data_IF_535976033244
#
_entry.id   IF_535976033244
#
_cell.length_a   1.000
_cell.length_b   1.000
_cell.length_c   1.000
_cell.angle_alpha   90.00
_cell.angle_beta   90.00
_cell.angle_gamma   90.00
#
_symmetry.space_group_name_H-M   'P 1'
#
loop_
_entity.id
_entity.type
_entity.pdbx_description
1 polymer ?
#
# COMPACT_ATOMS: atom_id res chain seq x y z
N UNK A 1 -31.45 19.25 41.97
CA UNK A 1 -31.00 18.10 42.13
C UNK A 1 -30.83 17.76 40.28
N UNK A 2 -31.38 18.19 39.29
CA UNK A 2 -31.80 17.64 37.86
C UNK A 2 -30.57 17.82 37.61
N UNK A 3 -29.63 19.34 37.28
CA UNK A 3 -29.28 20.41 36.34
C UNK A 3 -27.92 19.73 36.90
N UNK A 4 -27.14 18.94 37.61
CA UNK A 4 -25.93 18.65 38.04
C UNK A 4 -26.08 16.99 37.48
N UNK A 5 -27.26 15.85 37.43
CA UNK A 5 -27.12 14.42 36.63
C UNK A 5 -26.92 15.25 35.58
N UNK A 6 -27.26 16.06 34.69
CA UNK A 6 -26.80 16.27 33.48
C UNK A 6 -25.65 16.90 32.84
N UNK A 7 -25.19 17.57 33.93
CA UNK A 7 -23.76 18.06 34.03
C UNK A 7 -22.79 16.57 33.78
N UNK A 8 -22.66 16.02 34.78
CA UNK A 8 -21.91 14.63 34.57
C UNK A 8 -22.08 13.75 33.39
N UNK A 9 -23.19 13.90 32.88
CA UNK A 9 -23.53 13.28 31.30
C UNK A 9 -22.89 13.64 29.65
N UNK A 10 -22.86 15.24 30.31
CA UNK A 10 -22.74 15.72 29.21
C UNK A 10 -20.66 15.58 29.15
N UNK A 11 -20.20 15.78 30.38
CA UNK A 11 -18.68 15.71 30.80
C UNK A 11 -18.43 14.20 30.08
N UNK A 12 -19.59 13.06 30.52
CA UNK A 12 -18.81 11.88 29.77
C UNK A 12 -19.20 11.73 28.50
N UNK A 13 -20.05 11.99 27.80
CA UNK A 13 -20.34 11.89 26.57
C UNK A 13 -18.90 12.92 25.74
N UNK A 14 -18.41 14.15 26.20
CA UNK A 14 -17.67 14.19 25.74
C UNK A 14 -16.16 14.01 25.87
N UNK A 15 -15.50 12.85 27.05
CA UNK A 15 -14.98 12.46 27.35
C UNK A 15 -14.71 11.00 25.90
N UNK A 16 -16.16 10.57 25.83
CA UNK A 16 -16.44 9.23 24.62
C UNK A 16 -16.40 9.73 23.28
N UNK A 17 -16.65 10.85 23.10
CA UNK A 17 -16.24 11.45 21.92
C UNK A 17 -15.07 11.71 21.70
N UNK A 18 -14.10 11.92 22.69
CA UNK A 18 -12.85 12.84 21.94
C UNK A 18 -11.81 11.48 22.13
N UNK A 19 -12.16 10.42 22.95
CA UNK A 19 -11.77 8.93 22.89
C UNK A 19 -11.37 8.35 21.84
N UNK A 20 -13.38 8.25 21.15
CA UNK A 20 -13.37 7.82 19.75
C UNK A 20 -13.12 8.46 18.92
N UNK A 21 -12.75 9.76 18.98
CA UNK A 21 -11.80 10.98 18.32
C UNK A 21 -10.28 10.37 17.58
N UNK A 22 -9.97 10.44 18.85
CA UNK A 22 -8.49 9.72 18.86
C UNK A 22 -8.14 8.66 18.10
N UNK A 23 -9.27 7.95 18.63
CA UNK A 23 -9.06 6.00 18.30
C UNK A 23 -9.24 6.20 16.46
N UNK A 24 -10.62 7.14 15.63
CA UNK A 24 -10.61 7.24 14.30
C UNK A 24 -9.55 8.29 14.27
N UNK A 25 -8.72 9.16 14.40
CA UNK A 25 -7.24 9.81 14.41
C UNK A 25 -6.67 8.71 13.89
N UNK A 26 -5.91 7.82 14.99
CA UNK A 26 -5.02 6.74 15.18
C UNK A 26 -5.20 5.79 13.55
N UNK A 27 -6.32 5.46 13.65
CA UNK A 27 -6.72 4.84 12.87
C UNK A 27 -6.93 4.71 11.14
N UNK A 28 -7.12 6.36 10.96
CA UNK A 28 -6.98 7.25 9.73
C UNK A 28 -4.98 7.46 9.86
N UNK A 29 -4.70 7.14 10.83
CA UNK A 29 -2.94 7.81 10.86
C UNK A 29 -2.02 6.65 10.11
N UNK A 30 -2.14 5.30 10.47
CA UNK A 30 -1.58 4.47 10.03
C UNK A 30 -1.75 3.27 8.78
N UNK A 31 -2.71 4.03 7.83
CA UNK A 31 -3.28 2.72 7.07
C UNK A 31 -4.11 3.57 6.20
N UNK A 32 -3.59 3.34 4.86
CA UNK A 32 -3.71 3.64 3.42
C UNK A 32 -4.04 4.84 2.89
N UNK A 33 -3.61 6.04 3.31
CA UNK A 33 -3.68 7.40 2.19
C UNK A 33 -1.78 7.83 1.50
N UNK A 34 -1.22 6.87 1.78
CA UNK A 34 0.50 7.19 1.34
C UNK A 34 0.28 6.12 -0.24
N UNK A 35 0.56 7.21 -1.62
CA UNK A 35 0.60 6.44 -3.04
C UNK A 35 1.33 5.57 -2.48
N UNK A 36 1.05 4.26 -3.27
CA UNK A 36 1.62 3.03 -3.91
C UNK A 36 1.58 2.34 -4.90
N UNK A 37 2.56 1.95 -5.00
CA UNK A 37 2.62 1.70 -6.51
C UNK A 37 2.18 -0.03 -6.50
N UNK A 38 1.06 -0.27 -7.53
CA UNK A 38 1.19 -1.64 -7.33
C UNK A 38 1.43 -2.45 -8.59
N UNK A 39 2.37 -3.60 -8.00
CA UNK A 39 3.22 -4.37 -8.92
C UNK A 39 2.54 -5.43 -9.30
N UNK A 40 2.13 -5.82 -10.89
CA UNK A 40 1.66 -7.54 -10.69
C UNK A 40 3.02 -8.35 -10.89
N UNK A 41 2.93 -9.61 -10.37
CA UNK A 41 3.89 -10.76 -11.12
C UNK A 41 3.55 -11.75 -12.04
N UNK A 42 4.05 -11.19 -13.27
CA UNK A 42 3.85 -12.27 -13.99
C UNK A 42 4.57 -13.40 -14.79
N UNK A 43 5.60 -13.47 -13.91
CA UNK A 43 6.49 -14.19 -13.82
C UNK A 43 7.11 -14.76 -12.49
N UNK A 44 7.17 -15.68 -12.31
CA UNK A 44 7.81 -16.25 -11.01
C UNK A 44 9.25 -15.25 -10.69
N UNK A 45 9.20 -14.48 -9.14
CA UNK A 45 10.13 -13.45 -9.07
C UNK A 45 10.63 -14.66 -8.01
N UNK A 46 11.82 -14.80 -8.43
CA UNK A 46 13.31 -15.37 -7.27
C UNK A 46 12.99 -14.53 -6.28
N UNK A 47 12.88 -14.34 -5.30
CA UNK A 47 13.19 -13.48 -4.21
C UNK A 47 14.03 -14.63 -3.26
N UNK A 48 14.64 -13.58 -2.19
CA UNK A 48 15.96 -13.91 -1.43
C UNK A 48 14.89 -15.29 -0.83
N UNK A 49 15.43 -15.95 -0.22
CA UNK A 49 15.29 -17.33 0.51
C UNK A 49 13.85 -17.40 1.36
N UNK A 50 12.89 -16.42 1.29
CA UNK A 50 11.94 -16.70 2.57
C UNK A 50 10.96 -15.89 1.76
N UNK A 51 10.78 -15.84 0.45
CA UNK A 51 9.64 -15.08 -0.86
C UNK A 51 9.52 -15.46 -1.65
N UNK A 52 9.26 -16.50 -2.36
CA UNK A 52 8.87 -16.82 -3.21
C UNK A 52 7.79 -15.93 -4.21
N UNK A 53 7.64 -14.83 -5.02
CA UNK A 53 6.35 -14.43 -5.21
C UNK A 53 6.21 -15.26 -6.65
N UNK A 54 4.81 -15.53 -6.74
CA UNK A 54 4.21 -16.58 -7.36
C UNK A 54 3.19 -15.33 -8.90
N UNK A 55 3.06 -16.21 -10.29
CA UNK A 55 2.40 -15.62 -10.90
C UNK A 55 1.01 -14.92 -10.57
N UNK A 56 0.61 -14.04 -10.99
CA UNK A 56 -0.63 -13.36 -10.47
C UNK A 56 -0.71 -12.62 -8.96
N UNK A 57 0.38 -12.51 -8.46
CA UNK A 57 0.45 -11.73 -7.10
C UNK A 57 0.92 -10.33 -7.06
N UNK A 58 -0.05 -9.39 -6.17
CA UNK A 58 0.16 -8.07 -6.69
C UNK A 58 1.20 -7.26 -5.30
N UNK A 59 2.18 -7.02 -6.29
CA UNK A 59 3.07 -6.63 -4.97
C UNK A 59 2.88 -4.90 -4.86
N UNK A 60 2.83 -4.64 -3.41
CA UNK A 60 2.60 -3.44 -3.11
C UNK A 60 4.18 -2.60 -2.26
N UNK A 61 4.45 -1.68 -3.55
CA UNK A 61 5.24 -0.73 -2.83
C UNK A 61 5.27 0.46 -2.66
N UNK A 62 5.69 1.17 -1.45
CA UNK A 62 5.40 2.69 -0.79
C UNK A 62 6.07 3.14 -1.09
N UNK A 63 6.15 4.14 -1.04
CA UNK A 63 7.65 5.28 -1.38
C UNK A 63 8.76 5.08 -0.12
N UNK A 64 8.38 4.49 1.06
CA UNK A 64 9.44 4.86 2.05
C UNK A 64 9.92 3.27 2.21
N UNK A 65 9.49 2.77 1.47
CA UNK A 65 9.97 1.42 1.55
C UNK A 65 10.37 0.61 0.05
N UNK A 66 11.62 0.95 -0.55
CA UNK A 66 12.14 0.61 -1.48
C UNK A 66 12.08 -1.14 -1.91
N UNK A 67 11.88 -1.61 -2.62
CA UNK A 67 12.21 -3.31 -3.21
C UNK A 67 13.13 -2.99 -3.69
N UNK A 68 14.20 -4.13 -2.78
CA UNK A 68 15.52 -4.21 -2.76
C UNK A 68 15.87 -5.89 -2.88
N UNK A 69 16.02 -6.28 -4.07
CA UNK A 69 16.55 -7.89 -4.47
C UNK A 69 17.69 -7.77 -4.47
N UNK A 70 19.04 -8.25 -4.68
CA UNK A 70 19.83 -8.71 -5.07
C UNK A 70 20.84 -7.20 -5.65
N UNK A 71 21.05 -6.93 -6.89
CA UNK A 71 21.81 -5.64 -7.85
C UNK A 71 20.73 -4.82 -8.21
N UNK A 72 19.13 -5.31 -7.62
CA UNK A 72 18.15 -4.74 -8.10
C UNK A 72 17.59 -3.73 -7.29
N UNK A 73 17.40 -2.84 -7.49
CA UNK A 73 16.08 -1.73 -6.54
C UNK A 73 15.21 -1.09 -6.97
N UNK A 74 13.58 -1.40 -6.81
CA UNK A 74 12.86 -0.73 -7.08
C UNK A 74 11.95 0.14 -6.06
N UNK A 75 12.00 1.64 -6.51
CA UNK A 75 12.08 2.98 -5.76
C UNK A 75 10.25 3.67 -6.47
N UNK A 76 9.84 4.75 -5.75
CA UNK A 76 9.16 5.57 -6.00
C UNK A 76 10.32 7.05 -5.98
N UNK A 77 10.45 7.50 -7.21
CA UNK A 77 10.81 8.59 -7.20
C UNK A 77 10.36 10.00 -7.56
N UNK A 78 9.76 11.76 -6.93
CA UNK A 78 9.09 12.13 -7.91
C UNK A 78 7.88 11.49 -8.26
N UNK A 79 7.30 10.93 -7.83
CA UNK A 79 5.73 10.21 -8.27
C UNK A 79 6.02 9.43 -9.39
N UNK A 80 6.92 9.05 -9.54
CA UNK A 80 7.21 7.98 -10.47
C UNK A 80 8.18 6.62 -10.29
N UNK A 81 7.69 5.24 -10.98
CA UNK A 81 8.48 4.03 -10.22
C UNK A 81 9.69 4.20 -11.12
N UNK A 82 10.53 3.61 -10.78
CA UNK A 82 12.20 3.94 -10.98
C UNK A 82 12.79 2.32 -10.96
N UNK A 83 12.97 1.18 -11.48
CA UNK A 83 14.03 0.52 -11.42
C UNK A 83 15.34 0.84 -11.67
N UNK A 84 16.32 0.52 -10.64
CA UNK A 84 17.76 0.36 -10.26
C UNK A 84 18.31 -0.40 -11.04
N UNK A 85 19.17 -0.63 -11.62
CA UNK A 85 19.08 -2.06 -11.83
C UNK A 85 21.35 -1.89 -12.31
N UNK A 86 22.12 -2.24 -11.13
CA UNK A 86 23.72 -2.28 -11.44
C UNK A 86 24.21 -0.54 -12.05
N UNK A 87 23.46 0.35 -11.19
CA UNK A 87 23.34 1.76 -11.55
C UNK A 87 22.90 2.52 -12.82
N UNK A 88 22.24 1.57 -13.26
CA UNK A 88 21.44 2.04 -14.17
C UNK A 88 20.05 2.10 -14.16
N UNK A 89 19.52 3.67 -14.24
CA UNK A 89 18.02 3.86 -13.72
C UNK A 89 17.07 3.63 -15.15
N UNK A 90 16.05 3.17 -14.80
CA UNK A 90 14.78 3.18 -15.71
C UNK A 90 13.83 3.79 -15.08
N UNK A 91 12.92 4.38 -15.86
CA UNK A 91 11.66 4.77 -15.65
C UNK A 91 10.60 4.07 -15.49
N UNK A 92 9.80 3.67 -15.07
CA UNK A 92 8.94 2.59 -15.15
C UNK A 92 7.62 3.03 -15.36
N UNK A 93 6.64 2.90 -16.78
CA UNK A 93 5.52 3.52 -17.13
C UNK A 93 4.43 2.73 -16.77
N UNK A 94 3.26 2.93 -16.02
CA UNK A 94 1.60 2.36 -15.94
C UNK A 94 1.25 1.56 -17.36
N UNK A 95 1.48 0.41 -17.22
CA UNK A 95 1.35 -1.04 -17.97
C UNK A 95 2.71 -1.19 -18.71
N UNK A 96 3.72 -1.02 -18.27
CA UNK A 96 4.91 -1.37 -18.64
C UNK A 96 5.59 -2.57 -18.42
N UNK A 97 5.62 -4.07 -18.55
CA UNK A 97 5.89 -4.94 -18.03
C UNK A 97 7.73 -4.94 -18.22
N UNK A 98 8.50 -5.15 -17.27
CA UNK A 98 9.74 -5.57 -17.04
C UNK A 98 10.24 -6.52 -15.97
N UNK A 99 11.58 -6.54 -16.65
CA UNK A 99 12.22 -8.22 -16.01
C UNK A 99 13.00 -6.85 -14.44
N UNK A 100 12.47 -8.03 -13.16
CA UNK A 100 13.14 -7.61 -12.16
C UNK A 100 13.47 -8.84 -11.31
N UNK A 101 14.58 -8.95 -10.87
CA UNK A 101 14.80 -10.36 -10.12
C UNK A 101 14.64 -11.96 -10.55
N UNK A 102 15.22 -12.14 -11.51
CA UNK A 102 14.62 -12.88 -12.38
C UNK A 102 13.58 -13.51 -13.12
N UNK A 103 12.56 -12.63 -12.37
CA UNK A 103 11.23 -12.74 -12.85
C UNK A 103 10.74 -11.33 -14.00
N UNK A 104 9.24 -11.32 -13.86
CA UNK A 104 8.52 -10.86 -14.53
C UNK A 104 7.46 -9.73 -13.87
N UNK A 105 7.79 -8.33 -13.73
CA UNK A 105 7.05 -7.95 -13.23
C UNK A 105 5.67 -6.50 -14.52
N UNK A 106 4.79 -6.56 -14.17
CA UNK A 106 3.64 -5.28 -14.98
C UNK A 106 3.46 -4.42 -13.51
N UNK A 107 3.85 -2.78 -14.14
CA UNK A 107 3.41 -1.73 -13.12
C UNK A 107 1.85 -1.38 -13.51
N UNK A 108 1.19 -1.96 -13.08
CA UNK A 108 -0.40 -2.16 -13.20
C UNK A 108 -0.82 -0.77 -12.97
N UNK A 109 -0.42 0.22 -12.04
CA UNK A 109 -1.24 1.19 -11.04
C UNK A 109 -0.03 2.05 -10.35
N UNK A 110 0.65 3.33 -10.19
CA UNK A 110 0.98 4.58 -9.56
C UNK A 110 -0.56 4.99 -8.92
N UNK A 111 -0.31 5.70 -7.60
CA UNK A 111 -1.29 6.49 -7.16
C UNK A 111 -2.92 6.30 -6.88
N UNK A 112 -3.43 5.02 -6.89
CA UNK A 112 -4.71 4.92 -6.02
C UNK A 112 -4.75 3.32 -6.36
N UNK A 113 -3.73 2.70 -5.29
CA UNK A 113 -3.91 0.93 -4.94
C UNK A 113 -4.74 0.64 -4.07
N UNK A 114 -5.66 1.70 -3.70
CA UNK A 114 -7.19 1.45 -2.93
C UNK A 114 -8.10 1.17 -3.66
N UNK A 115 -8.16 1.83 -5.08
CA UNK A 115 -9.47 1.76 -6.15
C UNK A 115 -9.35 -0.03 -6.51
N UNK A 116 -7.79 -0.18 -6.49
CA UNK A 116 -8.21 -1.70 -7.23
C UNK A 116 -8.10 -2.73 -6.66
N UNK A 117 -7.36 -2.67 -5.03
CA UNK A 117 -7.73 -3.55 -3.84
C UNK A 117 -9.19 -3.92 -3.48
N UNK A 118 -10.07 -2.53 -3.62
CA UNK A 118 -10.92 -2.62 -3.62
C UNK A 118 -12.07 -3.11 -4.05
N UNK A 119 -11.89 -2.99 -5.79
CA UNK A 119 -12.23 -3.71 -6.96
C UNK A 119 -12.64 -5.15 -6.99
N UNK A 120 -11.07 -5.19 -6.70
CA UNK A 120 -10.95 -6.80 -6.59
C UNK A 120 -11.48 -7.70 -5.37
N UNK A 121 -11.32 -7.21 -4.08
CA UNK A 121 -12.01 -7.16 -2.94
C UNK A 121 -14.16 -7.43 -3.33
N UNK A 122 -14.35 -6.24 -4.05
CA UNK A 122 -15.28 -7.12 -4.10
C UNK A 122 -15.83 -7.72 -5.18
N UNK A 123 -15.24 -8.37 -5.98
CA UNK A 123 -14.85 -9.44 -6.90
C UNK A 123 -15.14 -10.82 -6.04
N UNK A 124 -14.91 -10.97 -4.71
CA UNK A 124 -14.63 -11.98 -4.07
C UNK A 124 -15.71 -12.12 -3.31
N UNK A 125 -17.31 -11.58 -3.49
CA UNK A 125 -18.40 -11.87 -2.81
C UNK A 125 -19.75 -11.81 -3.12
N UNK A 126 -19.19 -12.23 -4.66
CA UNK A 126 -20.18 -12.91 -5.40
C UNK A 126 -20.41 -13.90 -6.45
N UNK A 127 -19.85 -15.31 -5.66
CA UNK A 127 -20.35 -16.21 -6.32
C UNK A 127 -21.06 -17.65 -5.01
#
# INVERSE_FOLDING_TARGET
>A
MWLLAYWWQALILMLLYSFLFLVYKEMNREHFKEPAAVLMVTQKLLGTEVNIFSAGQALLIYPQEPLEIEDEKIYVHNEYIVLERKGEIKKISAGETFDFAGGTLELVRWNNARQLINKYRTGTKSQ
#
